data_IF_503496435342
#
_entry.id   IF_503496435342
#
_cell.length_a   1.000
_cell.length_b   1.000
_cell.length_c   1.000
_cell.angle_alpha   90.00
_cell.angle_beta   90.00
_cell.angle_gamma   90.00
#
_symmetry.space_group_name_H-M   'P 1'
#
loop_
_entity.id
_entity.type
_entity.pdbx_description
1 polymer ?
#
# COMPACT_ATOMS: atom_id res chain seq x y z
N UNK A 1 -2.23 48.57 38.88
CA UNK A 1 -3.19 48.70 40.39
C UNK A 1 -3.11 47.85 41.28
N UNK A 2 -2.89 46.74 41.49
CA UNK A 2 -2.98 45.90 42.66
C UNK A 2 -1.61 46.14 43.86
N UNK A 3 -0.39 45.86 42.94
CA UNK A 3 0.65 45.83 43.82
C UNK A 3 1.12 46.87 44.86
N UNK A 4 0.60 48.42 44.11
CA UNK A 4 0.74 49.64 44.53
C UNK A 4 0.21 49.34 46.31
N UNK A 5 -1.04 48.71 46.37
CA UNK A 5 -2.27 48.53 47.58
C UNK A 5 -1.20 47.62 48.76
N UNK A 6 -0.34 46.65 47.94
CA UNK A 6 0.17 45.90 48.69
C UNK A 6 1.74 46.07 49.90
N UNK A 7 2.18 47.29 48.64
CA UNK A 7 3.25 47.86 49.33
C UNK A 7 2.90 49.01 50.19
N UNK A 8 2.18 49.58 50.35
CA UNK A 8 1.79 50.77 51.54
C UNK A 8 1.21 49.83 52.26
N UNK A 9 0.75 48.62 52.51
CA UNK A 9 -0.05 47.39 53.68
C UNK A 9 1.48 47.51 54.40
N UNK A 10 2.38 47.09 53.66
CA UNK A 10 3.66 46.05 54.24
C UNK A 10 4.28 46.96 54.89
N UNK A 11 4.29 48.78 54.39
CA UNK A 11 5.03 49.75 55.09
C UNK A 11 4.21 49.92 56.16
N UNK A 12 2.84 49.94 56.56
CA UNK A 12 2.47 50.39 57.67
C UNK A 12 2.88 49.29 58.63
N UNK A 13 2.18 48.14 58.21
CA UNK A 13 2.58 46.82 59.82
C UNK A 13 4.24 46.81 59.94
N UNK A 14 5.38 47.27 58.98
CA UNK A 14 6.79 46.99 58.85
C UNK A 14 6.77 48.47 60.26
N UNK A 15 6.11 49.26 59.79
CA UNK A 15 6.47 50.96 61.21
C UNK A 15 5.79 50.30 62.26
N UNK A 16 4.77 49.79 62.44
CA UNK A 16 3.92 48.87 63.86
C UNK A 16 4.89 48.00 64.47
N UNK A 17 5.01 47.36 63.94
CA UNK A 17 6.51 46.69 64.95
C UNK A 17 7.56 46.62 64.30
N UNK A 18 7.96 47.76 64.18
CA UNK A 18 9.61 48.12 64.48
C UNK A 18 10.33 47.55 63.38
N UNK A 19 10.05 47.43 62.67
CA UNK A 19 11.37 46.56 61.67
C UNK A 19 12.56 47.66 61.36
N UNK A 20 13.49 46.69 60.84
CA UNK A 20 14.59 47.83 60.77
C UNK A 20 14.43 48.05 59.22
N UNK A 21 15.86 48.89 58.58
CA UNK A 21 15.22 49.01 56.99
C UNK A 21 16.02 48.12 56.23
N UNK A 22 17.21 47.45 57.23
CA UNK A 22 18.26 46.54 56.81
C UNK A 22 16.99 44.87 56.24
N UNK A 23 15.99 44.87 57.28
CA UNK A 23 15.52 43.87 57.43
C UNK A 23 14.66 43.82 56.03
N UNK A 24 13.82 45.56 56.42
CA UNK A 24 12.66 45.75 55.11
C UNK A 24 13.30 45.29 53.87
N UNK A 25 14.75 45.64 53.75
CA UNK A 25 15.49 45.85 52.42
C UNK A 25 15.54 44.02 51.95
N UNK A 26 15.83 43.62 52.90
CA UNK A 26 15.98 41.45 52.84
C UNK A 26 15.05 41.49 52.22
N UNK A 27 13.76 41.73 52.85
CA UNK A 27 12.27 41.04 52.46
C UNK A 27 12.00 41.66 51.30
N UNK A 28 11.88 42.58 50.87
CA UNK A 28 11.94 43.43 49.49
C UNK A 28 12.40 42.41 48.51
N UNK A 29 14.33 41.86 48.53
CA UNK A 29 14.96 41.51 47.26
C UNK A 29 14.92 40.26 47.51
N UNK A 30 14.21 39.49 48.76
CA UNK A 30 13.58 38.13 48.52
C UNK A 30 12.14 37.88 47.82
N UNK A 31 11.83 38.46 48.05
CA UNK A 31 10.05 38.69 47.18
C UNK A 31 10.32 39.04 45.75
N UNK A 32 11.58 40.22 45.71
CA UNK A 32 11.78 40.06 43.96
C UNK A 32 12.02 39.22 43.31
N UNK A 33 13.18 38.31 44.12
CA UNK A 33 13.89 37.28 43.70
C UNK A 33 12.79 35.87 43.17
N UNK A 34 12.10 35.82 44.10
CA UNK A 34 10.58 34.84 43.68
C UNK A 34 10.14 35.16 43.25
N UNK A 35 9.69 36.55 43.09
CA UNK A 35 8.90 36.92 41.35
C UNK A 35 9.86 36.64 40.16
N UNK A 36 11.08 36.72 39.96
CA UNK A 36 12.02 36.47 39.11
C UNK A 36 11.96 34.92 38.41
N UNK A 37 12.38 34.11 39.77
CA UNK A 37 11.85 32.86 39.62
C UNK A 37 11.00 31.85 38.90
N UNK A 38 9.47 33.10 39.69
CA UNK A 38 8.29 32.31 39.19
C UNK A 38 8.39 32.74 37.57
N UNK A 39 8.75 33.72 37.03
CA UNK A 39 8.89 34.31 35.84
C UNK A 39 9.55 33.75 34.82
N UNK A 40 11.06 33.25 35.41
CA UNK A 40 11.91 32.43 34.62
C UNK A 40 11.17 30.97 34.44
N UNK A 41 10.39 30.51 35.53
CA UNK A 41 10.24 29.23 35.28
C UNK A 41 8.96 29.23 34.52
N UNK A 42 7.96 30.46 34.48
CA UNK A 42 6.90 30.69 33.27
C UNK A 42 7.28 30.40 31.52
N UNK A 43 9.08 31.61 31.65
CA UNK A 43 8.93 31.51 30.05
C UNK A 43 9.86 30.54 30.03
N UNK A 44 10.49 29.89 30.92
CA UNK A 44 11.38 27.99 30.53
C UNK A 44 9.75 27.14 29.97
N UNK A 45 8.56 27.15 30.64
CA UNK A 45 7.79 26.54 30.08
C UNK A 45 7.35 26.83 28.77
N UNK A 46 7.16 27.76 28.37
CA UNK A 46 6.59 28.79 27.47
C UNK A 46 7.75 28.05 26.00
N UNK A 47 9.10 28.60 26.36
CA UNK A 47 9.99 28.26 25.55
C UNK A 47 10.00 26.36 25.13
N UNK A 48 9.89 25.73 26.03
CA UNK A 48 9.74 24.18 25.92
C UNK A 48 8.73 24.29 25.00
N UNK A 49 7.81 24.79 25.24
CA UNK A 49 6.25 23.80 24.63
C UNK A 49 6.72 24.69 23.11
N UNK A 50 6.87 25.75 22.83
CA UNK A 50 7.20 25.78 21.38
C UNK A 50 8.14 25.33 20.71
N UNK A 51 9.17 24.94 21.71
CA UNK A 51 10.26 23.48 21.25
C UNK A 51 9.34 22.37 20.51
N UNK A 52 8.80 21.82 21.11
CA UNK A 52 7.81 21.22 21.04
C UNK A 52 7.03 20.95 20.23
N UNK A 53 5.96 21.92 19.82
CA UNK A 53 5.20 21.83 18.50
C UNK A 53 6.06 22.36 17.23
N UNK A 54 7.31 23.04 17.20
CA UNK A 54 8.15 23.01 16.34
C UNK A 54 9.17 21.68 15.88
N UNK A 55 9.08 20.85 16.34
CA UNK A 55 9.28 19.39 16.26
C UNK A 55 7.93 18.72 15.91
N UNK A 56 6.75 18.81 16.64
CA UNK A 56 5.76 18.20 15.92
C UNK A 56 5.54 18.59 14.67
N UNK A 57 5.90 19.89 14.43
CA UNK A 57 5.40 20.50 12.70
C UNK A 57 6.50 19.37 12.01
N UNK A 58 8.08 19.71 12.43
CA UNK A 58 8.85 19.12 11.50
C UNK A 58 8.44 17.52 11.30
N UNK A 59 7.89 16.53 12.08
CA UNK A 59 8.01 15.81 12.01
C UNK A 59 6.69 14.90 10.97
N UNK A 60 5.91 15.66 11.44
CA UNK A 60 4.39 15.52 10.72
C UNK A 60 4.75 15.91 9.19
N UNK A 61 5.38 16.83 9.05
CA UNK A 61 5.95 17.28 7.24
C UNK A 61 6.79 16.29 7.01
N UNK A 62 7.92 15.69 7.98
CA UNK A 62 8.90 14.95 7.04
C UNK A 62 7.47 13.82 6.70
N UNK A 63 6.93 13.26 7.29
CA UNK A 63 5.98 12.40 7.33
C UNK A 63 4.99 12.33 5.85
N UNK A 64 4.54 13.68 6.21
CA UNK A 64 3.84 14.08 4.66
C UNK A 64 4.53 13.92 3.32
N UNK A 65 6.03 14.35 3.47
CA UNK A 65 6.75 14.22 2.45
C UNK A 65 7.31 12.71 1.89
N UNK A 66 7.28 11.81 3.11
CA UNK A 66 7.79 10.43 2.88
C UNK A 66 6.20 10.14 1.81
N UNK A 67 5.05 10.13 2.95
CA UNK A 67 3.65 9.85 1.66
C UNK A 67 3.91 10.07 0.30
N UNK A 68 3.80 11.45 0.01
CA UNK A 68 3.99 11.86 -1.04
C UNK A 68 4.80 11.38 -2.07
N UNK A 69 5.99 10.90 -1.60
CA UNK A 69 7.00 10.48 -2.40
C UNK A 69 6.88 8.96 -2.74
N UNK A 70 6.43 8.64 -1.34
CA UNK A 70 5.79 6.99 -1.65
C UNK A 70 4.36 6.50 -3.00
N UNK A 71 3.84 7.44 -2.85
CA UNK A 71 2.95 7.26 -3.91
C UNK A 71 3.07 8.55 -4.84
N UNK A 72 3.95 8.73 -5.34
CA UNK A 72 4.64 9.40 -6.38
C UNK A 72 3.68 10.87 -6.64
N UNK A 73 2.94 11.17 -5.81
CA UNK A 73 2.46 12.82 -5.91
C UNK A 73 2.74 13.77 -6.47
N UNK A 74 2.44 14.18 -7.03
CA UNK A 74 2.64 15.87 -7.20
C UNK A 74 1.67 16.84 -6.57
N UNK A 75 1.25 16.37 -5.37
CA UNK A 75 0.51 17.55 -4.60
C UNK A 75 1.25 18.69 -4.11
N UNK A 76 0.98 19.73 -4.92
CA UNK A 76 1.23 21.15 -4.13
C UNK A 76 1.66 21.42 -2.58
N UNK A 77 2.04 20.76 -1.98
CA UNK A 77 2.29 21.15 -0.75
C UNK A 77 3.55 21.85 -0.78
N UNK A 78 2.66 23.07 -1.89
CA UNK A 78 3.77 24.14 -1.72
C UNK A 78 3.69 25.18 -0.34
N UNK A 79 4.81 24.30 0.48
CA UNK A 79 4.93 24.81 2.10
C UNK A 79 5.08 26.64 1.65
N UNK A 80 5.92 26.77 0.83
CA UNK A 80 6.61 27.63 0.29
C UNK A 80 5.92 29.15 0.19
N UNK A 81 4.86 29.61 0.41
CA UNK A 81 3.32 30.41 0.12
C UNK A 81 2.53 30.29 0.99
N UNK A 82 2.36 29.56 1.60
CA UNK A 82 1.45 29.45 3.09
C UNK A 82 1.49 29.45 4.19
N UNK A 83 3.22 29.81 4.45
CA UNK A 83 4.05 29.62 6.36
C UNK A 83 2.81 30.60 6.88
N UNK A 84 2.04 31.33 6.88
CA UNK A 84 1.04 32.14 7.77
C UNK A 84 0.20 31.39 8.64
N UNK A 85 0.68 31.78 10.17
CA UNK A 85 -0.05 31.28 11.02
C UNK A 85 0.84 30.80 12.06
N UNK A 86 0.04 30.79 13.54
CA UNK A 86 0.70 30.53 14.73
C UNK A 86 1.28 28.64 14.31
N UNK A 87 2.08 28.27 14.94
CA UNK A 87 2.48 27.16 14.92
C UNK A 87 1.62 25.89 15.07
N UNK A 88 0.44 26.19 16.10
CA UNK A 88 -0.98 25.63 16.66
C UNK A 88 -1.56 25.74 14.92
N UNK A 89 -1.73 26.51 14.31
CA UNK A 89 -2.57 27.31 13.10
C UNK A 89 -1.97 26.43 11.89
N UNK A 90 -0.74 26.09 11.54
CA UNK A 90 -0.05 25.17 10.59
C UNK A 90 -0.10 23.21 11.07
N UNK A 91 -0.30 23.15 11.98
CA UNK A 91 -0.16 21.89 12.60
C UNK A 91 -1.45 21.50 12.39
N UNK A 92 -2.43 22.20 12.60
CA UNK A 92 -4.07 21.98 12.43
C UNK A 92 -4.25 21.72 10.85
N UNK A 93 -3.37 22.86 10.13
CA UNK A 93 -3.60 22.75 8.95
C UNK A 93 -3.27 21.06 7.87
N UNK A 94 -2.26 21.09 8.69
CA UNK A 94 -1.30 19.48 8.42
C UNK A 94 -2.00 18.86 8.52
N UNK A 95 -2.19 18.34 9.49
CA UNK A 95 -3.23 16.80 10.03
C UNK A 95 -4.12 16.67 9.05
N UNK A 96 -5.08 17.25 8.19
CA UNK A 96 -6.41 16.66 7.70
C UNK A 96 -5.51 16.05 6.01
N UNK A 97 -4.20 17.01 6.21
CA UNK A 97 -4.02 16.30 4.41
C UNK A 97 -3.07 14.95 4.91
N UNK A 98 -2.44 15.02 6.08
CA UNK A 98 -1.75 14.23 6.35
C UNK A 98 -2.44 12.49 6.59
N UNK A 99 -3.76 12.64 7.09
CA UNK A 99 -4.86 11.64 6.99
C UNK A 99 -5.62 11.00 6.15
N UNK A 100 -5.77 12.07 5.37
CA UNK A 100 -5.79 11.67 3.68
C UNK A 100 -4.95 10.97 3.09
N UNK A 101 -3.73 11.51 2.67
CA UNK A 101 -2.07 10.51 2.81
C UNK A 101 -2.19 9.10 2.83
N UNK A 102 -2.30 9.21 4.29
CA UNK A 102 -2.42 7.70 4.78
C UNK A 102 -3.61 6.79 4.69
N UNK A 103 -4.74 7.40 4.26
CA UNK A 103 -5.98 6.48 3.43
C UNK A 103 -5.47 6.20 2.60
N UNK A 104 -5.06 7.40 1.47
CA UNK A 104 -4.89 6.69 0.12
C UNK A 104 -3.86 5.99 0.21
N UNK A 105 -2.67 5.91 1.30
CA UNK A 105 -1.57 4.76 1.17
C UNK A 105 -2.39 3.58 1.28
N UNK A 106 -3.28 3.38 2.65
CA UNK A 106 -3.54 1.91 2.76
C UNK A 106 -4.60 1.23 1.61
N UNK A 107 -5.09 2.64 0.64
CA UNK A 107 -6.25 2.03 -0.82
C UNK A 107 -5.28 1.36 -1.75
N UNK A 108 -4.20 2.24 -1.89
CA UNK A 108 -3.21 1.85 -3.00
C UNK A 108 -2.40 0.24 -2.83
N UNK A 109 -2.12 0.27 -1.57
CA UNK A 109 -1.40 -0.79 -1.02
C UNK A 109 -2.35 -2.17 -1.38
N UNK A 110 -3.67 -2.05 -0.79
CA UNK A 110 -4.45 -2.72 -1.36
C UNK A 110 -4.62 -2.60 -2.90
N UNK A 111 -4.61 -2.08 -3.64
CA UNK A 111 -4.70 -2.15 -5.08
C UNK A 111 -3.31 -2.92 -5.44
N UNK A 112 -2.30 -2.44 -4.87
CA UNK A 112 -1.31 -3.19 -5.17
C UNK A 112 -1.26 -4.92 -5.28
N UNK A 113 -1.95 -5.09 -3.97
CA UNK A 113 -2.01 -6.55 -3.41
C UNK A 113 -3.01 -7.35 -4.69
N UNK A 114 -4.13 -6.44 -4.85
CA UNK A 114 -5.26 -7.10 -5.64
C UNK A 114 -4.64 -7.43 -7.08
N UNK A 115 -3.96 -6.53 -7.57
CA UNK A 115 -2.95 -6.94 -9.08
C UNK A 115 -2.14 -8.05 -8.77
N UNK A 116 -1.34 -7.84 -8.15
CA UNK A 116 -0.05 -8.93 -7.77
C UNK A 116 -0.57 -10.30 -7.52
N UNK A 117 -1.87 -10.14 -6.72
CA UNK A 117 -2.17 -11.49 -6.25
C UNK A 117 -3.02 -12.02 -7.25
N UNK A 118 -3.33 -11.34 -8.74
CA UNK A 118 -4.15 -11.86 -9.78
C UNK A 118 -2.71 -12.29 -10.89
N UNK A 119 -2.02 -11.46 -11.04
CA UNK A 119 -0.69 -11.76 -11.75
C UNK A 119 0.04 -13.47 -10.97
N UNK A 120 0.00 -13.50 -9.81
CA UNK A 120 0.43 -14.54 -9.36
C UNK A 120 -0.30 -16.34 -9.42
N UNK A 121 -1.71 -15.18 -9.53
CA UNK A 121 -2.65 -16.77 -9.97
C UNK A 121 -2.45 -17.21 -11.44
N UNK A 122 -2.57 -16.15 -12.19
CA UNK A 122 -3.10 -16.48 -13.58
C UNK A 122 -1.37 -17.37 -14.12
N UNK A 123 -0.02 -16.52 -13.14
CA UNK A 123 1.30 -17.17 -14.08
C UNK A 123 1.20 -18.99 -13.14
N UNK A 124 0.42 -19.00 -12.11
CA UNK A 124 0.50 -20.29 -11.76
C UNK A 124 -0.60 -20.99 -12.94
N UNK A 125 -1.59 -21.16 -12.70
CA UNK A 125 -2.59 -21.83 -13.99
C UNK A 125 -1.89 -21.99 -15.23
N UNK A 126 -0.96 -20.95 -15.93
CA UNK A 126 -0.19 -21.29 -17.09
C UNK A 126 0.88 -21.84 -16.88
N UNK A 127 1.87 -22.08 -16.02
CA UNK A 127 2.87 -22.87 -15.07
C UNK A 127 2.18 -24.31 -14.81
N UNK A 128 0.65 -25.03 -15.25
CA UNK A 128 0.12 -25.83 -14.46
C UNK A 128 0.59 -26.27 -12.74
N UNK A 129 0.79 -25.02 -12.18
CA UNK A 129 1.38 -25.15 -10.94
C UNK A 129 0.00 -24.51 -10.07
N UNK A 130 -1.14 -25.18 -9.84
CA UNK A 130 -2.52 -24.51 -9.01
C UNK A 130 -2.20 -24.60 -7.71
N UNK A 131 -1.50 -25.75 -7.13
CA UNK A 131 -1.44 -25.93 -5.74
C UNK A 131 -0.33 -24.75 -5.03
N UNK A 132 0.64 -24.10 -5.82
CA UNK A 132 0.89 -22.90 -5.17
C UNK A 132 0.25 -21.54 -5.00
N UNK A 133 -0.69 -21.35 -6.06
CA UNK A 133 -1.45 -20.38 -6.23
C UNK A 133 -2.35 -20.03 -4.61
N UNK A 134 -2.23 -20.53 -3.54
CA UNK A 134 -3.10 -20.28 -2.65
C UNK A 134 -2.31 -19.55 -1.21
N UNK A 135 -0.84 -20.19 -1.38
CA UNK A 135 -0.07 -19.77 -0.33
C UNK A 135 1.27 -18.65 -0.89
N UNK A 136 1.23 -18.22 -1.47
CA UNK A 136 1.94 -16.76 -1.89
C UNK A 136 1.15 -15.40 -1.72
N UNK A 137 1.90 -14.81 -0.67
CA UNK A 137 0.95 -14.00 -0.26
C UNK A 137 1.59 -12.92 -1.01
N UNK A 138 1.65 -12.02 -1.57
CA UNK A 138 1.95 -11.30 -2.78
C UNK A 138 3.08 -9.69 -1.67
N UNK A 139 4.17 -9.45 -1.78
CA UNK A 139 4.87 -8.84 -1.15
C UNK A 139 5.03 -7.84 -1.68
N UNK A 140 3.90 -6.61 -1.32
CA UNK A 140 3.83 -5.09 -1.64
C UNK A 140 5.07 -4.42 -1.38
N UNK A 141 5.49 -4.14 -2.00
CA UNK A 141 6.89 -2.83 -1.93
C UNK A 141 5.83 -1.73 -1.31
N UNK A 142 6.10 -1.44 -0.37
CA UNK A 142 5.39 -0.23 0.17
C UNK A 142 6.20 1.16 0.13
N UNK A 143 7.44 1.23 -0.53
CA UNK A 143 8.34 2.35 -1.02
C UNK A 143 8.08 2.83 -2.37
N UNK A 144 7.75 2.08 -3.45
CA UNK A 144 6.76 2.66 -4.23
C UNK A 144 5.67 2.36 -4.91
N UNK A 145 4.68 3.36 -4.49
CA UNK A 145 3.64 3.25 -4.69
C UNK A 145 2.69 3.77 -5.96
N UNK A 146 3.54 4.08 -6.71
CA UNK A 146 3.32 5.20 -7.82
C UNK A 146 2.14 4.55 -8.58
N UNK A 147 1.66 5.63 -8.98
CA UNK A 147 0.64 5.30 -10.16
C UNK A 147 0.93 4.71 -11.28
N UNK A 148 2.43 5.09 -11.84
CA UNK A 148 3.09 4.57 -12.85
C UNK A 148 3.45 3.27 -13.04
N UNK A 149 4.33 2.85 -11.46
CA UNK A 149 4.30 1.29 -11.28
C UNK A 149 3.02 0.41 -11.10
N UNK A 150 1.88 0.80 -10.38
CA UNK A 150 0.60 0.12 -10.77
C UNK A 150 0.22 -0.16 -11.93
N UNK A 151 0.52 1.21 -13.06
CA UNK A 151 0.35 1.13 -14.35
C UNK A 151 0.77 -0.22 -15.46
N UNK A 152 2.20 0.00 -15.05
CA UNK A 152 3.07 -1.35 -15.01
C UNK A 152 2.46 -2.85 -15.03
N UNK A 153 1.60 -2.98 -13.90
CA UNK A 153 1.45 -3.81 -12.91
C UNK A 153 0.37 -4.34 -13.69
N UNK A 154 -0.47 -3.18 -13.81
CA UNK A 154 -1.73 -3.75 -14.38
C UNK A 154 -1.66 -3.90 -15.99
N UNK A 155 -0.92 -3.39 -16.96
CA UNK A 155 -0.62 -3.56 -17.98
C UNK A 155 -0.14 -5.29 -18.02
N UNK A 156 0.68 -5.53 -17.24
CA UNK A 156 0.98 -6.51 -17.42
C UNK A 156 0.41 -7.77 -17.26
N UNK A 157 -0.65 -7.76 -16.41
CA UNK A 157 -1.88 -8.49 -16.01
C UNK A 157 -2.96 -8.28 -17.10
N UNK A 158 -3.16 -7.73 -18.17
CA UNK A 158 -3.87 -7.45 -18.97
C UNK A 158 -3.58 -8.44 -19.87
N UNK A 159 -1.89 -8.35 -19.87
CA UNK A 159 -1.22 -9.02 -21.00
C UNK A 159 -1.24 -10.69 -20.76
N UNK A 160 -1.36 -11.19 -19.41
CA UNK A 160 -1.24 -12.55 -19.04
C UNK A 160 -2.72 -13.25 -18.55
N UNK A 161 -3.90 -12.08 -18.41
CA UNK A 161 -5.10 -12.22 -19.12
C UNK A 161 -5.47 -12.82 -20.54
N UNK A 162 -4.90 -11.92 -21.49
CA UNK A 162 -4.52 -11.90 -23.20
C UNK A 162 -4.08 -13.44 -23.42
N UNK A 163 -3.42 -13.94 -22.87
CA UNK A 163 -2.12 -14.75 -23.22
C UNK A 163 -3.77 -16.42 -22.50
N UNK A 164 -3.84 -16.11 -21.19
CA UNK A 164 -4.60 -17.35 -20.95
C UNK A 164 -5.75 -17.69 -21.93
N UNK A 165 -6.69 -16.46 -22.16
CA UNK A 165 -7.77 -16.34 -23.09
C UNK A 165 -7.36 -17.22 -24.26
N UNK A 166 -5.88 -16.97 -24.96
CA UNK A 166 -5.36 -17.59 -26.10
C UNK A 166 -5.29 -18.83 -25.76
N UNK A 167 -4.51 -19.19 -25.15
CA UNK A 167 -4.06 -20.34 -24.52
C UNK A 167 -5.79 -21.24 -24.46
N UNK A 168 -6.79 -20.98 -23.33
CA UNK A 168 -8.15 -21.59 -23.59
C UNK A 168 -8.68 -21.81 -24.76
N UNK A 169 -8.34 -20.78 -25.50
CA UNK A 169 -9.21 -21.18 -27.03
C UNK A 169 -8.60 -22.07 -27.97
N UNK A 170 -7.14 -22.33 -27.45
CA UNK A 170 -6.44 -23.39 -28.28
C UNK A 170 -6.45 -24.47 -27.64
N UNK A 171 -6.94 -24.74 -26.77
CA UNK A 171 -7.08 -26.12 -25.58
C UNK A 171 -8.15 -26.64 -26.10
N UNK A 172 -9.47 -25.72 -26.20
CA UNK A 172 -10.69 -25.60 -27.00
C UNK A 172 -10.75 -26.20 -28.54
N UNK A 173 -9.87 -25.37 -29.73
CA UNK A 173 -9.93 -25.59 -30.88
C UNK A 173 -9.30 -27.51 -31.00
N UNK A 174 -8.17 -27.58 -30.14
CA UNK A 174 -7.56 -28.59 -30.31
C UNK A 174 -8.76 -29.52 -29.64
N UNK A 175 -9.12 -29.36 -28.32
CA UNK A 175 -10.63 -30.35 -28.50
C UNK A 175 -11.13 -30.69 -28.90
N UNK A 176 -11.51 -29.76 -29.98
CA UNK A 176 -12.99 -30.00 -31.05
C UNK A 176 -12.23 -30.76 -32.15
N UNK A 177 -10.89 -30.37 -32.44
CA UNK A 177 -10.35 -30.97 -33.63
C UNK A 177 -10.11 -32.85 -33.39
N UNK A 178 -9.86 -33.09 -32.32
CA UNK A 178 -9.53 -34.44 -31.82
C UNK A 178 -10.90 -35.21 -31.90
N UNK A 179 -12.12 -34.70 -31.00
CA UNK A 179 -13.33 -35.25 -31.43
C UNK A 179 -13.59 -35.38 -32.70
N UNK A 180 -13.45 -34.53 -33.77
CA UNK A 180 -13.58 -35.00 -35.35
C UNK A 180 -12.93 -36.27 -35.72
N UNK A 181 -11.50 -36.20 -35.12
CA UNK A 181 -10.67 -37.01 -36.03
C UNK A 181 -11.19 -38.54 -34.99
N UNK A 182 -11.46 -38.56 -33.82
CA UNK A 182 -12.07 -39.75 -33.04
C UNK A 182 -13.63 -39.79 -33.81
N UNK A 183 -14.41 -39.31 -34.70
CA UNK A 183 -15.46 -40.15 -35.19
C UNK A 183 -15.02 -40.56 -36.40
N UNK A 184 -14.21 -39.30 -37.42
CA UNK A 184 -13.15 -40.21 -38.51
C UNK A 184 -12.63 -41.47 -38.22
N UNK A 185 -11.67 -41.47 -37.28
CA UNK A 185 -10.94 -42.94 -37.32
C UNK A 185 -11.78 -43.89 -36.09
N UNK A 186 -12.66 -44.01 -35.51
CA UNK A 186 -13.44 -44.78 -34.85
C UNK A 186 -12.92 -44.96 -33.38
N UNK A 187 -11.86 -44.13 -32.85
CA UNK A 187 -11.12 -43.98 -31.76
C UNK A 187 -11.92 -43.75 -30.39
N UNK A 188 -11.65 -43.56 -29.37
CA UNK A 188 -12.48 -43.45 -28.09
C UNK A 188 -11.45 -42.25 -27.50
N UNK A 189 -12.66 -41.04 -27.85
CA UNK A 189 -12.63 -39.25 -27.32
C UNK A 189 -12.15 -39.26 -25.90
N UNK A 190 -13.01 -40.10 -24.90
CA UNK A 190 -13.00 -39.45 -24.07
C UNK A 190 -11.46 -40.12 -23.05
N UNK A 191 -11.28 -41.47 -23.44
CA UNK A 191 -9.90 -42.21 -23.48
C UNK A 191 -8.50 -41.09 -23.53
N UNK A 192 -8.81 -40.81 -25.04
CA UNK A 192 -7.86 -39.58 -25.92
C UNK A 192 -7.49 -38.72 -25.06
N UNK A 193 -8.53 -37.66 -24.77
CA UNK A 193 -8.92 -36.64 -23.86
C UNK A 193 -8.22 -37.20 -22.34
N UNK A 194 -8.84 -38.02 -21.49
CA UNK A 194 -8.06 -38.17 -20.20
C UNK A 194 -6.67 -38.85 -20.45
N UNK A 195 -6.47 -39.25 -21.43
CA UNK A 195 -4.87 -39.50 -21.08
C UNK A 195 -3.91 -38.11 -21.21
N UNK A 196 -4.07 -37.07 -22.29
CA UNK A 196 -3.55 -35.56 -22.39
C UNK A 196 -3.95 -35.00 -21.04
N UNK A 197 -5.21 -34.92 -20.25
CA UNK A 197 -5.34 -34.56 -19.24
C UNK A 197 -6.73 -34.47 -18.32
N UNK A 198 -7.07 -34.53 -17.01
CA UNK A 198 -8.04 -35.27 -16.70
C UNK A 198 -9.32 -33.94 -16.19
N UNK A 199 -8.75 -32.91 -16.11
CA UNK A 199 -9.57 -31.68 -16.12
C UNK A 199 -9.64 -30.91 -17.37
N UNK A 200 -9.54 -32.15 -18.29
CA UNK A 200 -10.49 -31.25 -19.36
C UNK A 200 -11.56 -32.18 -20.45
N UNK A 201 -11.94 -33.10 -19.00
CA UNK A 201 -13.35 -33.65 -19.39
C UNK A 201 -13.98 -33.69 -18.20
N UNK A 202 -13.30 -33.73 -16.85
CA UNK A 202 -14.20 -33.40 -15.65
C UNK A 202 -13.35 -32.34 -14.89
N UNK A 203 -13.83 -30.97 -15.57
CA UNK A 203 -13.59 -29.66 -14.40
C UNK A 203 -13.81 -29.62 -13.16
N UNK A 204 -13.38 -30.15 -12.16
CA UNK A 204 -14.33 -30.11 -11.18
C UNK A 204 -14.50 -28.50 -10.69
N UNK A 205 -14.00 -27.27 -10.97
CA UNK A 205 -13.66 -25.99 -10.64
C UNK A 205 -14.32 -25.14 -11.75
N UNK A 206 -14.18 -25.95 -12.90
CA UNK A 206 -14.66 -24.93 -14.03
C UNK A 206 -13.24 -24.58 -14.77
N UNK A 207 -11.97 -24.69 -14.10
CA UNK A 207 -10.75 -25.00 -14.86
C UNK A 207 -10.10 -26.15 -15.19
N UNK A 208 -10.15 -26.04 -17.03
CA UNK A 208 -9.37 -27.04 -17.79
C UNK A 208 -7.49 -26.86 -17.30
N UNK A 209 -7.02 -27.42 -17.47
CA UNK A 209 -5.37 -27.19 -17.83
C UNK A 209 -5.26 -26.30 -18.90
N UNK A 210 -4.42 -25.22 -19.05
CA UNK A 210 -4.05 -24.18 -19.65
C UNK A 210 -2.29 -24.79 -20.04
N UNK A 211 -1.69 -25.19 -18.79
CA UNK A 211 -0.07 -25.51 -19.33
C UNK A 211 0.32 -26.04 -20.36
N UNK A 212 1.55 -25.50 -20.49
CA UNK A 212 2.81 -25.22 -21.80
C UNK A 212 2.63 -27.38 -22.00
N UNK A 213 2.55 -27.87 -21.32
CA UNK A 213 2.92 -29.10 -21.28
C UNK A 213 1.25 -29.70 -21.67
N UNK A 214 0.52 -29.33 -21.14
CA UNK A 214 -1.14 -29.92 -21.86
C UNK A 214 -1.13 -29.44 -23.23
N UNK A 215 -0.73 -28.15 -23.94
CA UNK A 215 -1.24 -27.44 -25.11
C UNK A 215 -0.03 -28.72 -26.32
N UNK A 216 1.19 -29.01 -25.50
CA UNK A 216 2.08 -29.97 -26.02
C UNK A 216 1.64 -30.69 -26.50
N UNK A 217 0.91 -31.46 -25.77
CA UNK A 217 0.43 -33.10 -25.53
C UNK A 217 -0.75 -33.11 -26.49
N UNK A 218 -1.83 -32.23 -26.39
CA UNK A 218 -2.86 -32.28 -27.17
C UNK A 218 -2.38 -31.92 -28.75
N UNK A 219 -1.60 -30.90 -28.78
CA UNK A 219 -0.30 -30.86 -30.65
C UNK A 219 -0.08 -32.30 -30.77
N UNK A 220 0.33 -33.34 -29.89
CA UNK A 220 1.19 -34.10 -30.14
C UNK A 220 0.20 -34.85 -30.60
N UNK A 221 -1.02 -35.14 -29.76
CA UNK A 221 -2.47 -36.53 -30.00
C UNK A 221 -3.08 -35.79 -31.43
N UNK A 222 -3.13 -34.09 -31.75
CA UNK A 222 -3.59 -33.68 -32.92
C UNK A 222 -2.89 -34.14 -34.54
N UNK A 223 -1.99 -34.07 -34.02
CA UNK A 223 -0.95 -34.43 -34.95
C UNK A 223 -0.76 -36.16 -35.07
N UNK A 224 -0.51 -37.01 -34.63
CA UNK A 224 -0.41 -38.50 -34.24
C UNK A 224 -1.58 -38.67 -35.28
N UNK A 225 -3.38 -38.28 -34.57
CA UNK A 225 -4.11 -38.49 -35.14
C UNK A 225 -4.39 -38.31 -36.87
N UNK A 226 -3.76 -36.92 -37.15
CA UNK A 226 -3.82 -36.82 -38.38
C UNK A 226 -3.08 -37.68 -39.30
N UNK A 227 -1.69 -38.22 -38.59
CA UNK A 227 -1.11 -38.90 -39.79
C UNK A 227 -1.44 -40.14 -39.91
N UNK A 228 -2.04 -40.91 -38.83
CA UNK A 228 -2.91 -42.33 -39.21
C UNK A 228 -3.39 -42.35 -39.71
N UNK A 229 -4.40 -41.10 -39.92
CA UNK A 229 -5.59 -40.83 -40.63
C UNK A 229 -5.24 -40.89 -42.11
N UNK A 230 -3.85 -40.42 -42.45
CA UNK A 230 -3.33 -40.29 -43.85
C UNK A 230 -2.55 -41.87 -44.07
N UNK A 231 -2.23 -42.27 -43.07
CA UNK A 231 -1.26 -43.37 -43.08
C UNK A 231 -3.19 -44.72 -43.85
N UNK A 232 -3.96 -44.37 -43.04
CA UNK A 232 -5.19 -45.38 -43.79
C UNK A 232 -5.67 -45.17 -44.67
N UNK A 233 -5.72 -43.88 -45.12
CA UNK A 233 -6.17 -43.51 -46.69
C UNK A 233 -5.14 -43.99 -47.24
N UNK A 234 -4.05 -44.07 -47.32
CA UNK A 234 -2.79 -44.42 -48.71
C UNK A 234 -2.72 -46.36 -48.74
N UNK A 235 -3.69 -46.63 -47.77
CA UNK A 235 -3.44 -48.17 -47.68
C UNK A 235 -4.77 -48.33 -48.37
N UNK A 236 -5.75 -47.95 -48.96
CA UNK A 236 -7.06 -47.67 -49.54
C UNK A 236 -7.30 -47.90 -50.41
N UNK A 237 -6.42 -46.45 -50.86
CA UNK A 237 -5.55 -46.53 -52.45
C UNK A 237 -5.10 -47.76 -53.01
#
# INVERSE_FOLDING_TARGET
MHNSNFFVNNQKIWDEIGESDCERDKMLLQLEQECLDVYRRKVEKASKYKADLHQTLAETEAEVANLISSLGERTSFSRSENAKGTLKEQITIIQPVLEDLKRKKEGRIKEFWDVQSQIVRICAEIAGDIHLSSSADPQVDKRDLTVKKLGELKSHLEELQREKSLRLQNVNDHINTIHELSIIMSVDFFKTINDVHPSLIDSANGQSSISDDTLARLTGVVHSLKQEKHQRLQKVM
#
